data_IF_783723570036
#
_entry.id   IF_783723570036
#
_cell.length_a   1.000
_cell.length_b   1.000
_cell.length_c   1.000
_cell.angle_alpha   90.00
_cell.angle_beta   90.00
_cell.angle_gamma   90.00
#
_symmetry.space_group_name_H-M   'P 1'
#
loop_
_entity.id
_entity.type
_entity.pdbx_description
1 polymer ?
#
# COMPACT_ATOMS: atom_id res chain seq x y z
N UNK A 11 15.81 -39.46 -15.67
CA UNK A 11 15.90 -38.25 -14.85
C UNK A 11 16.89 -37.26 -15.45
N UNK A 12 18.03 -37.78 -15.92
CA UNK A 12 19.09 -36.92 -16.40
C UNK A 12 18.66 -36.06 -17.57
N UNK A 13 17.62 -36.48 -18.31
CA UNK A 13 17.15 -35.68 -19.45
C UNK A 13 16.42 -34.42 -18.97
N UNK A 14 15.66 -34.54 -17.88
CA UNK A 14 14.93 -33.38 -17.36
C UNK A 14 15.86 -32.20 -17.12
N UNK A 15 17.07 -32.47 -16.60
CA UNK A 15 17.99 -31.39 -16.31
C UNK A 15 18.29 -30.59 -17.57
N UNK A 16 18.52 -31.27 -18.69
CA UNK A 16 18.83 -30.58 -19.93
C UNK A 16 17.59 -29.89 -20.50
N UNK A 17 16.46 -30.60 -20.55
CA UNK A 17 15.24 -30.01 -21.07
C UNK A 17 14.89 -28.72 -20.33
N UNK A 18 14.84 -28.80 -18.99
CA UNK A 18 14.52 -27.62 -18.17
C UNK A 18 15.60 -26.56 -18.33
N UNK A 19 16.86 -26.97 -18.43
CA UNK A 19 17.93 -26.00 -18.69
C UNK A 19 17.75 -25.32 -20.04
N UNK A 20 16.95 -25.89 -20.94
CA UNK A 20 16.67 -25.29 -22.23
C UNK A 20 15.46 -24.34 -22.15
N UNK A 21 14.33 -24.84 -21.67
CA UNK A 21 13.15 -23.98 -21.54
C UNK A 21 13.46 -22.78 -20.65
N UNK A 22 14.30 -22.97 -19.62
CA UNK A 22 14.69 -21.86 -18.77
C UNK A 22 15.35 -20.76 -19.58
N UNK A 23 16.25 -21.11 -20.50
CA UNK A 23 16.87 -20.11 -21.36
C UNK A 23 15.85 -19.49 -22.30
N UNK A 24 14.92 -20.29 -22.82
CA UNK A 24 13.81 -19.74 -23.60
C UNK A 24 13.16 -18.58 -22.83
N UNK A 25 12.74 -18.87 -21.60
CA UNK A 25 12.09 -17.84 -20.80
C UNK A 25 13.03 -16.68 -20.49
N UNK A 26 14.34 -16.93 -20.39
CA UNK A 26 15.27 -15.84 -20.17
C UNK A 26 15.28 -14.88 -21.34
N UNK A 27 15.40 -15.40 -22.56
CA UNK A 27 15.32 -14.56 -23.74
C UNK A 27 13.99 -13.81 -23.77
N UNK A 28 12.90 -14.49 -23.39
CA UNK A 28 11.62 -13.80 -23.27
C UNK A 28 11.72 -12.62 -22.31
N UNK A 29 12.44 -12.78 -21.20
CA UNK A 29 12.63 -11.68 -20.26
C UNK A 29 13.41 -10.54 -20.91
N UNK A 30 14.42 -10.86 -21.71
CA UNK A 30 15.18 -9.80 -22.38
C UNK A 30 14.30 -9.02 -23.35
N UNK A 31 13.56 -9.72 -24.21
CA UNK A 31 12.67 -9.03 -25.14
C UNK A 31 11.67 -8.17 -24.39
N UNK A 32 11.00 -8.75 -23.38
CA UNK A 32 10.05 -7.98 -22.60
C UNK A 32 10.71 -6.76 -21.98
N UNK A 33 11.98 -6.85 -21.61
CA UNK A 33 12.69 -5.69 -21.09
C UNK A 33 12.85 -4.63 -22.16
N UNK A 34 13.21 -5.04 -23.39
CA UNK A 34 13.22 -4.09 -24.49
C UNK A 34 11.88 -3.38 -24.62
N UNK A 35 10.78 -4.14 -24.52
CA UNK A 35 9.46 -3.52 -24.50
C UNK A 35 9.34 -2.52 -23.37
N UNK A 36 9.90 -2.84 -22.20
CA UNK A 36 9.84 -1.91 -21.08
C UNK A 36 10.53 -0.60 -21.44
N UNK A 37 11.69 -0.69 -22.10
CA UNK A 37 12.38 0.54 -22.51
C UNK A 37 11.55 1.34 -23.49
N UNK A 38 10.99 0.66 -24.51
CA UNK A 38 10.17 1.35 -25.49
C UNK A 38 9.02 2.09 -24.82
N UNK A 39 8.22 1.37 -24.02
CA UNK A 39 7.10 2.00 -23.33
C UNK A 39 7.58 3.10 -22.40
N UNK A 40 8.81 2.98 -21.88
CA UNK A 40 9.35 4.02 -21.01
C UNK A 40 9.57 5.31 -21.76
N UNK A 41 10.33 5.26 -22.86
CA UNK A 41 10.56 6.47 -23.64
C UNK A 41 9.25 7.02 -24.16
N UNK A 42 8.30 6.13 -24.52
CA UNK A 42 6.98 6.59 -24.92
C UNK A 42 6.32 7.39 -23.81
N UNK A 43 6.39 6.90 -22.58
CA UNK A 43 5.86 7.66 -21.45
C UNK A 43 6.57 8.98 -21.26
N UNK A 44 7.88 9.01 -21.52
CA UNK A 44 8.62 10.26 -21.38
C UNK A 44 8.16 11.28 -22.42
N UNK A 45 7.82 10.80 -23.62
CA UNK A 45 7.35 11.71 -24.66
C UNK A 45 5.94 12.21 -24.39
N UNK A 46 5.04 11.31 -23.98
CA UNK A 46 3.70 11.73 -23.56
C UNK A 46 3.81 12.76 -22.45
N UNK A 47 4.65 12.47 -21.45
CA UNK A 47 4.91 13.42 -20.38
C UNK A 47 5.35 14.77 -20.94
N UNK A 48 6.33 14.74 -21.85
CA UNK A 48 6.81 15.98 -22.45
C UNK A 48 5.67 16.78 -23.06
N UNK A 49 4.78 16.10 -23.81
CA UNK A 49 3.67 16.79 -24.43
C UNK A 49 2.77 17.42 -23.38
N UNK A 50 2.33 16.60 -22.41
CA UNK A 50 1.41 17.10 -21.38
C UNK A 50 2.01 18.33 -20.70
N UNK A 51 3.25 18.22 -20.23
CA UNK A 51 3.92 19.38 -19.64
C UNK A 51 3.88 20.56 -20.60
N UNK A 52 4.02 20.29 -21.90
CA UNK A 52 4.09 21.37 -22.87
C UNK A 52 2.76 22.01 -23.22
N UNK A 53 1.64 21.36 -22.88
CA UNK A 53 0.32 21.89 -23.26
C UNK A 53 -0.54 22.13 -22.03
N UNK A 54 -0.37 21.33 -20.99
CA UNK A 54 -1.26 21.37 -19.84
C UNK A 54 -0.77 22.36 -18.78
N UNK A 55 -1.71 22.84 -17.98
CA UNK A 55 -1.40 23.68 -16.84
C UNK A 55 -0.54 22.92 -15.84
N UNK A 56 0.23 23.62 -15.01
CA UNK A 56 1.08 22.92 -14.04
C UNK A 56 0.33 21.96 -13.14
N UNK A 57 -0.77 22.40 -12.51
CA UNK A 57 -1.53 21.51 -11.64
C UNK A 57 -1.93 20.24 -12.37
N UNK A 58 -2.60 20.39 -13.52
CA UNK A 58 -3.00 19.24 -14.31
C UNK A 58 -1.82 18.31 -14.57
N UNK A 59 -0.65 18.89 -14.87
CA UNK A 59 0.54 18.07 -15.05
C UNK A 59 0.86 17.29 -13.79
N UNK A 60 0.88 17.96 -12.63
CA UNK A 60 1.11 17.26 -11.37
C UNK A 60 0.14 16.09 -11.21
N UNK A 61 -1.13 16.30 -11.55
CA UNK A 61 -2.11 15.23 -11.43
C UNK A 61 -1.74 14.05 -12.33
N UNK A 62 -1.38 14.34 -13.57
CA UNK A 62 -0.94 13.30 -14.51
C UNK A 62 0.23 12.50 -13.94
N UNK A 63 1.31 13.20 -13.56
CA UNK A 63 2.49 12.52 -13.04
C UNK A 63 2.13 11.66 -11.82
N UNK A 64 1.44 12.26 -10.85
CA UNK A 64 0.93 11.49 -9.71
C UNK A 64 0.24 10.22 -10.17
N UNK A 65 -0.59 10.33 -11.21
CA UNK A 65 -1.36 9.16 -11.63
C UNK A 65 -0.44 8.06 -12.15
N UNK A 66 0.54 8.40 -12.99
CA UNK A 66 1.41 7.35 -13.53
C UNK A 66 2.20 6.68 -12.41
N UNK A 67 2.78 7.50 -11.52
CA UNK A 67 3.53 6.93 -10.41
C UNK A 67 2.68 6.00 -9.56
N UNK A 68 1.60 6.56 -9.01
CA UNK A 68 0.69 5.77 -8.20
C UNK A 68 0.26 4.50 -8.93
N UNK A 69 0.09 4.57 -10.25
CA UNK A 69 -0.23 3.39 -11.03
C UNK A 69 0.86 2.33 -10.86
N UNK A 70 2.11 2.70 -11.14
CA UNK A 70 3.22 1.78 -10.97
C UNK A 70 3.18 1.12 -9.59
N UNK A 71 3.13 1.94 -8.53
CA UNK A 71 3.23 1.39 -7.19
C UNK A 71 2.05 0.45 -6.88
N UNK A 72 0.84 0.92 -7.15
CA UNK A 72 -0.36 0.14 -6.82
C UNK A 72 -0.34 -1.19 -7.55
N UNK A 73 -0.14 -1.18 -8.87
CA UNK A 73 -0.15 -2.44 -9.62
C UNK A 73 0.94 -3.37 -9.10
N UNK A 74 2.12 -2.81 -8.78
CA UNK A 74 3.17 -3.60 -8.18
C UNK A 74 2.69 -4.32 -6.93
N UNK A 75 2.35 -3.56 -5.88
CA UNK A 75 1.99 -4.15 -4.61
C UNK A 75 0.83 -5.13 -4.75
N UNK A 76 -0.18 -4.77 -5.55
CA UNK A 76 -1.29 -5.68 -5.79
C UNK A 76 -0.78 -7.02 -6.33
N UNK A 77 0.14 -6.97 -7.29
CA UNK A 77 0.64 -8.21 -7.87
C UNK A 77 1.46 -9.01 -6.86
N UNK A 78 2.23 -8.31 -6.01
CA UNK A 78 2.98 -8.99 -4.95
C UNK A 78 2.04 -9.74 -4.01
N UNK A 79 1.03 -9.03 -3.49
CA UNK A 79 0.07 -9.67 -2.59
C UNK A 79 -0.61 -10.86 -3.27
N UNK A 80 -1.06 -10.67 -4.51
CA UNK A 80 -1.65 -11.78 -5.25
C UNK A 80 -0.70 -12.97 -5.28
N UNK A 81 0.57 -12.73 -5.56
CA UNK A 81 1.56 -13.78 -5.59
C UNK A 81 1.67 -14.53 -4.27
N UNK A 82 1.99 -13.81 -3.19
CA UNK A 82 2.15 -14.45 -1.89
C UNK A 82 0.89 -15.19 -1.47
N UNK A 83 -0.28 -14.62 -1.75
CA UNK A 83 -1.52 -15.30 -1.45
C UNK A 83 -1.64 -16.62 -2.20
N UNK A 84 -1.27 -16.62 -3.49
CA UNK A 84 -1.27 -17.87 -4.24
C UNK A 84 -0.29 -18.88 -3.63
N UNK A 85 0.85 -18.39 -3.15
CA UNK A 85 1.84 -19.27 -2.53
C UNK A 85 1.28 -19.93 -1.28
N UNK A 86 0.63 -19.14 -0.42
CA UNK A 86 0.04 -19.70 0.80
C UNK A 86 -1.06 -20.68 0.45
N UNK A 87 -2.05 -20.23 -0.32
CA UNK A 87 -3.19 -21.08 -0.69
C UNK A 87 -2.72 -22.41 -1.26
N UNK A 88 -1.78 -22.36 -2.21
CA UNK A 88 -1.27 -23.60 -2.80
C UNK A 88 -0.48 -24.41 -1.79
N UNK A 89 0.22 -23.74 -0.86
CA UNK A 89 0.91 -24.47 0.20
C UNK A 89 -0.06 -25.25 1.07
N UNK A 90 -1.29 -24.74 1.25
CA UNK A 90 -2.30 -25.50 1.96
C UNK A 90 -2.86 -26.62 1.09
N UNK A 91 -3.11 -26.33 -0.20
CA UNK A 91 -3.61 -27.36 -1.11
C UNK A 91 -2.66 -28.55 -1.20
N UNK A 92 -1.36 -28.31 -1.07
CA UNK A 92 -0.40 -29.41 -1.08
C UNK A 92 -0.15 -29.97 0.32
N UNK A 93 -0.33 -29.15 1.36
CA UNK A 93 -0.02 -29.59 2.71
C UNK A 93 -1.12 -30.44 3.32
N UNK A 94 -2.38 -30.19 2.96
CA UNK A 94 -3.49 -30.96 3.52
C UNK A 94 -3.29 -32.44 3.27
N UNK A 95 -2.74 -32.81 2.11
CA UNK A 95 -2.42 -34.21 1.83
C UNK A 95 -1.37 -34.72 2.81
N UNK A 96 -0.25 -34.00 2.93
CA UNK A 96 0.75 -34.34 3.91
C UNK A 96 0.22 -34.21 5.33
N UNK A 97 1.11 -34.33 6.32
CA UNK A 97 0.71 -34.22 7.71
C UNK A 97 1.76 -33.39 8.46
N UNK A 98 1.31 -32.31 9.09
CA UNK A 98 2.15 -31.47 9.92
C UNK A 98 1.31 -30.95 11.09
N UNK A 99 1.86 -30.90 12.31
CA UNK A 99 1.04 -30.50 13.46
C UNK A 99 1.18 -29.04 13.85
N UNK A 100 0.06 -28.32 13.89
CA UNK A 100 0.02 -26.97 14.38
C UNK A 100 0.47 -25.89 13.41
N UNK A 101 1.10 -26.26 12.29
CA UNK A 101 1.61 -25.27 11.36
C UNK A 101 0.54 -24.75 10.40
N UNK A 102 -0.59 -25.45 10.28
CA UNK A 102 -1.66 -25.00 9.39
C UNK A 102 -2.28 -23.70 9.88
N UNK A 103 -2.49 -23.57 11.20
CA UNK A 103 -3.15 -22.39 11.74
C UNK A 103 -2.41 -21.12 11.34
N UNK A 104 -1.09 -21.11 11.47
CA UNK A 104 -0.31 -19.93 11.11
C UNK A 104 -0.57 -19.54 9.65
N UNK A 105 -0.58 -20.53 8.76
CA UNK A 105 -0.85 -20.22 7.35
C UNK A 105 -2.29 -19.75 7.15
N UNK A 106 -3.20 -20.15 8.04
CA UNK A 106 -4.59 -19.68 7.94
C UNK A 106 -4.69 -18.21 8.33
N UNK A 107 -4.04 -17.81 9.43
CA UNK A 107 -4.07 -16.41 9.84
C UNK A 107 -3.32 -15.54 8.85
N UNK A 108 -2.14 -15.97 8.40
CA UNK A 108 -1.42 -15.23 7.38
C UNK A 108 -2.26 -15.10 6.11
N UNK A 109 -2.94 -16.18 5.71
CA UNK A 109 -3.90 -16.07 4.62
C UNK A 109 -4.91 -14.95 4.89
N UNK A 110 -5.42 -14.88 6.13
CA UNK A 110 -6.39 -13.83 6.45
C UNK A 110 -5.81 -12.44 6.21
N UNK A 111 -4.68 -12.14 6.87
CA UNK A 111 -4.11 -10.79 6.75
C UNK A 111 -3.80 -10.48 5.29
N UNK A 112 -3.27 -11.47 4.56
CA UNK A 112 -2.95 -11.23 3.15
C UNK A 112 -4.21 -10.92 2.35
N UNK A 113 -5.33 -11.54 2.70
CA UNK A 113 -6.59 -11.21 2.03
C UNK A 113 -6.97 -9.77 2.35
N UNK A 114 -6.77 -9.35 3.60
CA UNK A 114 -7.06 -7.97 3.96
C UNK A 114 -6.24 -7.00 3.12
N UNK A 115 -4.91 -7.16 3.13
CA UNK A 115 -4.05 -6.27 2.37
C UNK A 115 -4.38 -6.31 0.88
N UNK A 116 -4.77 -7.48 0.37
CA UNK A 116 -5.06 -7.61 -1.05
C UNK A 116 -6.35 -6.89 -1.43
N UNK A 117 -7.39 -6.99 -0.59
CA UNK A 117 -8.61 -6.26 -0.86
C UNK A 117 -8.37 -4.75 -0.77
N UNK A 118 -7.57 -4.33 0.21
CA UNK A 118 -7.14 -2.93 0.26
C UNK A 118 -6.52 -2.52 -1.08
N UNK A 119 -5.51 -3.27 -1.53
CA UNK A 119 -4.85 -2.95 -2.79
C UNK A 119 -5.83 -2.91 -3.95
N UNK A 120 -6.85 -3.79 -3.94
CA UNK A 120 -7.84 -3.77 -5.00
C UNK A 120 -8.67 -2.49 -4.96
N UNK A 121 -9.02 -2.02 -3.77
CA UNK A 121 -9.69 -0.73 -3.64
C UNK A 121 -8.82 0.39 -4.22
N UNK A 122 -7.54 0.40 -3.86
CA UNK A 122 -6.63 1.38 -4.45
C UNK A 122 -6.63 1.29 -5.97
N UNK A 123 -6.65 0.07 -6.51
CA UNK A 123 -6.69 -0.11 -7.96
C UNK A 123 -7.94 0.55 -8.55
N UNK A 124 -9.11 0.28 -7.97
CA UNK A 124 -10.34 0.90 -8.46
C UNK A 124 -10.20 2.42 -8.46
N UNK A 125 -9.80 2.99 -7.32
CA UNK A 125 -9.60 4.43 -7.26
C UNK A 125 -8.67 4.90 -8.36
N UNK A 126 -7.65 4.11 -8.68
CA UNK A 126 -6.72 4.49 -9.75
C UNK A 126 -7.33 4.34 -11.14
N UNK A 127 -8.36 3.52 -11.29
CA UNK A 127 -9.09 3.49 -12.56
C UNK A 127 -9.89 4.77 -12.74
N UNK A 128 -10.71 5.11 -11.73
CA UNK A 128 -11.47 6.35 -11.84
C UNK A 128 -10.53 7.56 -11.98
N UNK A 129 -9.39 7.52 -11.31
CA UNK A 129 -8.40 8.55 -11.51
C UNK A 129 -8.00 8.54 -12.97
N UNK A 130 -7.60 7.38 -13.45
CA UNK A 130 -7.19 7.29 -14.85
C UNK A 130 -8.15 8.04 -15.76
N UNK A 131 -9.46 7.87 -15.52
CA UNK A 131 -10.42 8.56 -16.36
C UNK A 131 -10.40 10.06 -16.10
N UNK A 132 -10.17 10.50 -14.86
CA UNK A 132 -9.99 11.93 -14.61
C UNK A 132 -8.85 12.48 -15.46
N UNK A 133 -7.69 11.82 -15.42
CA UNK A 133 -6.52 12.29 -16.16
C UNK A 133 -6.83 12.33 -17.65
N UNK A 134 -7.41 11.26 -18.18
CA UNK A 134 -7.79 11.25 -19.59
C UNK A 134 -8.73 12.41 -19.92
N UNK A 135 -9.61 12.77 -18.99
CA UNK A 135 -10.53 13.88 -19.23
C UNK A 135 -9.79 15.20 -19.31
N UNK A 136 -8.88 15.46 -18.37
CA UNK A 136 -8.17 16.73 -18.41
C UNK A 136 -7.20 16.79 -19.59
N UNK A 137 -6.79 15.62 -20.12
CA UNK A 137 -5.94 15.61 -21.30
C UNK A 137 -6.74 15.76 -22.59
N UNK A 138 -7.98 15.29 -22.61
CA UNK A 138 -8.76 15.31 -23.84
C UNK A 138 -9.03 16.71 -24.36
N UNK A 139 -8.96 17.73 -23.50
CA UNK A 139 -9.20 19.09 -23.95
C UNK A 139 -7.99 19.68 -24.66
N UNK A 140 -6.79 19.20 -24.34
CA UNK A 140 -5.56 19.71 -24.94
C UNK A 140 -5.03 18.81 -26.05
N UNK A 141 -5.00 17.50 -25.84
CA UNK A 141 -4.24 16.61 -26.71
C UNK A 141 -5.02 16.25 -27.97
N UNK A 142 -4.31 15.62 -28.89
CA UNK A 142 -4.88 15.10 -30.12
C UNK A 142 -5.34 13.66 -29.93
N UNK A 143 -6.10 13.16 -30.89
CA UNK A 143 -6.51 11.76 -30.85
C UNK A 143 -5.31 10.84 -30.92
N UNK A 144 -4.27 11.23 -31.65
CA UNK A 144 -3.05 10.43 -31.70
C UNK A 144 -2.34 10.43 -30.36
N UNK A 145 -2.18 11.61 -29.75
CA UNK A 145 -1.53 11.68 -28.45
C UNK A 145 -2.34 10.95 -27.39
N UNK A 146 -3.67 11.09 -27.42
CA UNK A 146 -4.51 10.33 -26.50
C UNK A 146 -4.35 8.83 -26.71
N UNK A 147 -4.21 8.40 -27.97
CA UNK A 147 -3.99 6.99 -28.26
C UNK A 147 -2.65 6.52 -27.68
N UNK A 148 -1.60 7.30 -27.87
CA UNK A 148 -0.31 6.95 -27.31
C UNK A 148 -0.34 6.92 -25.79
N UNK A 149 -1.20 7.74 -25.18
CA UNK A 149 -1.33 7.75 -23.74
C UNK A 149 -2.02 6.48 -23.24
N UNK A 150 -3.24 6.23 -23.73
CA UNK A 150 -3.97 5.03 -23.36
C UNK A 150 -3.10 3.78 -23.55
N UNK A 151 -2.52 3.64 -24.74
CA UNK A 151 -1.64 2.50 -24.99
C UNK A 151 -0.47 2.48 -24.02
N UNK A 152 0.06 3.65 -23.68
CA UNK A 152 1.18 3.72 -22.74
C UNK A 152 0.81 3.09 -21.41
N UNK A 153 -0.31 3.52 -20.82
CA UNK A 153 -0.70 2.98 -19.51
C UNK A 153 -1.04 1.49 -19.61
N UNK A 154 -1.89 1.13 -20.57
CA UNK A 154 -2.30 -0.26 -20.72
C UNK A 154 -1.07 -1.16 -20.82
N UNK A 155 -0.16 -0.84 -21.73
CA UNK A 155 1.03 -1.66 -21.90
C UNK A 155 1.92 -1.59 -20.67
N UNK A 156 1.84 -0.52 -19.89
CA UNK A 156 2.60 -0.48 -18.64
C UNK A 156 2.13 -1.59 -17.71
N UNK A 157 0.84 -1.60 -17.39
CA UNK A 157 0.30 -2.64 -16.52
C UNK A 157 0.59 -4.03 -17.08
N UNK A 158 0.15 -4.27 -18.33
CA UNK A 158 0.35 -5.59 -18.93
C UNK A 158 1.82 -6.00 -18.88
N UNK A 159 2.73 -5.09 -19.22
CA UNK A 159 4.14 -5.44 -19.28
C UNK A 159 4.67 -5.84 -17.91
N UNK A 160 4.40 -5.02 -16.89
CA UNK A 160 4.95 -5.35 -15.57
C UNK A 160 4.38 -6.69 -15.09
N UNK A 161 3.09 -6.92 -15.34
CA UNK A 161 2.47 -8.20 -14.96
C UNK A 161 3.20 -9.35 -15.62
N UNK A 162 3.21 -9.38 -16.96
CA UNK A 162 3.84 -10.48 -17.68
C UNK A 162 5.29 -10.65 -17.25
N UNK A 163 5.99 -9.55 -17.00
CA UNK A 163 7.36 -9.63 -16.54
C UNK A 163 7.47 -10.42 -15.24
N UNK A 164 6.68 -10.02 -14.23
CA UNK A 164 6.76 -10.72 -12.94
C UNK A 164 6.34 -12.18 -13.07
N UNK A 165 5.36 -12.47 -13.93
CA UNK A 165 4.98 -13.86 -14.16
C UNK A 165 6.15 -14.67 -14.72
N UNK A 166 6.75 -14.19 -15.81
CA UNK A 166 7.91 -14.88 -16.37
C UNK A 166 8.99 -15.08 -15.32
N UNK A 167 9.31 -14.02 -14.56
CA UNK A 167 10.33 -14.15 -13.52
C UNK A 167 9.96 -15.24 -12.51
N UNK A 168 8.68 -15.32 -12.13
CA UNK A 168 8.23 -16.41 -11.29
C UNK A 168 8.53 -17.76 -11.91
N UNK A 169 8.25 -17.92 -13.21
CA UNK A 169 8.48 -19.20 -13.87
C UNK A 169 9.96 -19.57 -13.90
N UNK A 170 10.83 -18.60 -14.23
CA UNK A 170 12.25 -18.91 -14.32
C UNK A 170 12.83 -19.24 -12.95
N UNK A 171 12.44 -18.49 -11.92
CA UNK A 171 12.90 -18.82 -10.58
C UNK A 171 12.38 -20.19 -10.16
N UNK A 172 11.13 -20.50 -10.50
CA UNK A 172 10.59 -21.83 -10.22
C UNK A 172 11.42 -22.91 -10.88
N UNK A 173 11.83 -22.71 -12.12
CA UNK A 173 12.70 -23.68 -12.78
C UNK A 173 14.03 -23.83 -12.08
N UNK A 174 14.65 -22.70 -11.71
CA UNK A 174 15.90 -22.74 -10.97
C UNK A 174 15.76 -23.60 -9.71
N UNK A 175 14.83 -23.22 -8.83
CA UNK A 175 14.57 -24.00 -7.63
C UNK A 175 14.22 -25.45 -7.95
N UNK A 176 13.72 -25.71 -9.17
CA UNK A 176 13.33 -27.06 -9.55
C UNK A 176 14.56 -27.92 -9.86
N UNK A 177 15.56 -27.35 -10.52
CA UNK A 177 16.78 -28.10 -10.80
C UNK A 177 17.71 -28.15 -9.59
N UNK A 178 17.64 -27.15 -8.70
CA UNK A 178 18.45 -27.22 -7.50
C UNK A 178 18.12 -28.45 -6.67
N UNK A 179 16.86 -28.87 -6.67
CA UNK A 179 16.46 -30.09 -5.98
C UNK A 179 16.64 -31.29 -6.89
N UNK B 1 26.31 -15.11 48.60
CA UNK B 1 25.66 -14.58 47.41
C UNK B 1 24.78 -13.38 47.76
N UNK B 2 25.44 -12.25 48.01
CA UNK B 2 24.74 -11.01 48.34
C UNK B 2 24.31 -10.26 47.08
N UNK B 3 25.23 -10.11 46.12
CA UNK B 3 24.90 -9.44 44.88
C UNK B 3 23.80 -10.16 44.12
N UNK B 4 23.71 -11.48 44.26
CA UNK B 4 22.58 -12.22 43.69
C UNK B 4 21.26 -11.70 44.26
N UNK B 5 21.19 -11.57 45.58
CA UNK B 5 20.00 -11.01 46.22
C UNK B 5 19.72 -9.61 45.70
N UNK B 6 20.77 -8.77 45.63
CA UNK B 6 20.58 -7.42 45.09
C UNK B 6 19.98 -7.47 43.69
N UNK B 7 20.41 -8.45 42.88
CA UNK B 7 19.85 -8.60 41.54
C UNK B 7 18.38 -8.98 41.59
N UNK B 8 18.02 -9.95 42.44
CA UNK B 8 16.61 -10.30 42.58
C UNK B 8 15.78 -9.08 42.95
N UNK B 9 16.30 -8.23 43.83
CA UNK B 9 15.58 -7.04 44.28
C UNK B 9 15.39 -6.06 43.11
N UNK B 10 16.51 -5.55 42.58
CA UNK B 10 16.42 -4.55 41.52
C UNK B 10 15.60 -5.07 40.33
N UNK B 11 15.77 -6.35 40.01
CA UNK B 11 15.02 -6.94 38.91
C UNK B 11 13.53 -6.96 39.20
N UNK B 12 13.13 -7.35 40.42
CA UNK B 12 11.71 -7.36 40.76
C UNK B 12 11.12 -5.96 40.71
N UNK B 13 11.85 -4.98 41.24
CA UNK B 13 11.36 -3.60 41.20
C UNK B 13 11.16 -3.13 39.76
N UNK B 14 12.15 -3.37 38.90
CA UNK B 14 11.99 -2.99 37.50
C UNK B 14 10.82 -3.74 36.85
N UNK B 15 10.59 -4.99 37.25
CA UNK B 15 9.43 -5.72 36.73
C UNK B 15 8.15 -4.99 37.08
N UNK B 16 7.98 -4.63 38.36
CA UNK B 16 6.76 -3.94 38.76
C UNK B 16 6.60 -2.61 38.03
N UNK B 17 7.69 -1.86 37.88
CA UNK B 17 7.61 -0.58 37.19
C UNK B 17 7.20 -0.77 35.73
N UNK B 18 7.87 -1.69 35.03
CA UNK B 18 7.51 -1.99 33.64
C UNK B 18 6.03 -2.35 33.54
N UNK B 19 5.57 -3.22 34.44
CA UNK B 19 4.17 -3.63 34.44
C UNK B 19 3.24 -2.43 34.56
N UNK B 20 3.52 -1.53 35.50
CA UNK B 20 2.72 -0.32 35.61
C UNK B 20 2.73 0.47 34.31
N UNK B 21 3.90 0.63 33.70
CA UNK B 21 3.99 1.36 32.43
C UNK B 21 3.12 0.71 31.37
N UNK B 22 3.10 -0.62 31.32
CA UNK B 22 2.26 -1.31 30.35
C UNK B 22 0.79 -1.04 30.62
N UNK B 23 0.39 -0.99 31.90
CA UNK B 23 -0.98 -0.60 32.21
C UNK B 23 -1.29 0.80 31.67
N UNK B 24 -0.36 1.74 31.84
CA UNK B 24 -0.56 3.07 31.27
C UNK B 24 -0.74 2.99 29.76
N UNK B 25 0.08 2.18 29.08
CA UNK B 25 -0.01 2.08 27.63
C UNK B 25 -1.35 1.50 27.19
N UNK B 26 -1.77 0.41 27.83
CA UNK B 26 -3.06 -0.19 27.49
C UNK B 26 -4.20 0.79 27.68
N UNK B 27 -4.22 1.48 28.84
CA UNK B 27 -5.23 2.50 29.05
C UNK B 27 -5.19 3.56 27.95
N UNK B 28 -3.99 3.96 27.54
CA UNK B 28 -3.86 4.94 26.46
C UNK B 28 -4.45 4.41 25.17
N UNK B 29 -4.25 3.12 24.89
CA UNK B 29 -4.82 2.50 23.69
C UNK B 29 -6.34 2.55 23.73
N UNK B 30 -6.92 1.92 24.75
CA UNK B 30 -8.38 1.85 24.85
C UNK B 30 -9.01 3.25 24.83
N UNK B 31 -8.38 4.21 25.51
CA UNK B 31 -8.88 5.58 25.45
C UNK B 31 -8.71 6.18 24.06
N UNK B 32 -7.68 5.75 23.33
CA UNK B 32 -7.48 6.24 21.96
C UNK B 32 -8.59 5.77 21.04
N UNK B 33 -9.04 4.52 21.19
CA UNK B 33 -10.13 4.02 20.36
C UNK B 33 -11.33 4.96 20.40
N UNK B 34 -11.68 5.47 21.58
CA UNK B 34 -12.79 6.41 21.68
C UNK B 34 -12.58 7.59 20.74
N UNK B 35 -11.37 8.15 20.74
CA UNK B 35 -11.05 9.24 19.84
C UNK B 35 -11.20 8.81 18.38
N UNK B 36 -10.82 7.57 18.08
CA UNK B 36 -11.01 7.06 16.72
C UNK B 36 -12.48 7.10 16.34
N UNK B 37 -13.36 6.62 17.22
CA UNK B 37 -14.78 6.63 16.92
C UNK B 37 -15.29 8.05 16.72
N UNK B 38 -14.97 8.95 17.65
CA UNK B 38 -15.44 10.32 17.54
C UNK B 38 -15.02 10.94 16.21
N UNK B 39 -13.74 10.79 15.86
CA UNK B 39 -13.27 11.31 14.58
C UNK B 39 -13.92 10.59 13.40
N UNK B 40 -14.39 9.35 13.61
CA UNK B 40 -15.10 8.65 12.54
C UNK B 40 -16.45 9.30 12.27
N UNK B 41 -17.25 9.51 13.32
CA UNK B 41 -18.53 10.16 13.13
C UNK B 41 -18.33 11.55 12.54
N UNK B 42 -17.32 12.28 13.01
CA UNK B 42 -16.98 13.55 12.38
C UNK B 42 -16.75 13.36 10.89
N UNK B 43 -15.96 12.35 10.53
CA UNK B 43 -15.74 12.06 9.12
C UNK B 43 -17.02 11.87 8.36
N UNK B 44 -17.98 11.11 8.93
CA UNK B 44 -19.25 10.91 8.27
C UNK B 44 -20.02 12.22 8.12
N UNK B 45 -19.89 13.11 9.10
CA UNK B 45 -20.52 14.43 8.99
C UNK B 45 -19.96 15.21 7.79
N UNK B 46 -18.64 15.33 7.72
CA UNK B 46 -18.02 16.01 6.59
C UNK B 46 -18.44 15.33 5.28
N UNK B 47 -18.42 14.00 5.25
CA UNK B 47 -18.82 13.28 4.05
C UNK B 47 -20.22 13.66 3.62
N UNK B 48 -21.15 13.75 4.57
CA UNK B 48 -22.53 14.06 4.21
C UNK B 48 -22.67 15.51 3.73
N UNK B 49 -21.94 16.44 4.37
CA UNK B 49 -21.98 17.84 3.95
C UNK B 49 -21.47 17.98 2.52
N UNK B 50 -20.24 17.49 2.28
CA UNK B 50 -19.69 17.51 0.92
C UNK B 50 -20.65 16.84 -0.05
N UNK B 51 -21.21 15.69 0.33
CA UNK B 51 -22.19 15.01 -0.49
C UNK B 51 -23.30 15.96 -0.93
N UNK B 52 -23.97 16.57 0.05
CA UNK B 52 -25.10 17.42 -0.27
C UNK B 52 -24.74 18.62 -1.12
N UNK B 53 -23.56 19.20 -0.88
CA UNK B 53 -23.24 20.48 -1.54
C UNK B 53 -22.47 20.27 -2.85
N UNK B 54 -21.57 19.28 -2.92
CA UNK B 54 -20.65 19.19 -4.04
C UNK B 54 -21.24 18.38 -5.20
N UNK B 55 -20.53 18.41 -6.33
CA UNK B 55 -20.89 17.65 -7.51
C UNK B 55 -20.51 16.18 -7.34
N UNK B 56 -21.19 15.28 -8.07
CA UNK B 56 -20.82 13.86 -7.95
C UNK B 56 -19.36 13.57 -8.30
N UNK B 57 -18.78 14.31 -9.23
CA UNK B 57 -17.38 14.08 -9.59
C UNK B 57 -16.45 14.55 -8.49
N UNK B 58 -16.57 15.82 -8.09
CA UNK B 58 -15.77 16.33 -6.97
C UNK B 58 -15.96 15.46 -5.74
N UNK B 59 -17.20 15.07 -5.46
CA UNK B 59 -17.46 14.19 -4.33
C UNK B 59 -16.71 12.86 -4.49
N UNK B 60 -16.74 12.29 -5.69
CA UNK B 60 -16.03 11.03 -5.93
C UNK B 60 -14.54 11.20 -5.67
N UNK B 61 -13.98 12.34 -6.04
CA UNK B 61 -12.56 12.59 -5.77
C UNK B 61 -12.29 12.71 -4.28
N UNK B 62 -13.17 13.42 -3.55
CA UNK B 62 -13.04 13.51 -2.10
C UNK B 62 -13.06 12.12 -1.46
N UNK B 63 -14.07 11.31 -1.77
CA UNK B 63 -14.16 9.97 -1.21
C UNK B 63 -12.93 9.14 -1.58
N UNK B 64 -12.47 9.23 -2.83
CA UNK B 64 -11.27 8.51 -3.24
C UNK B 64 -10.09 8.89 -2.35
N UNK B 65 -9.87 10.19 -2.15
CA UNK B 65 -8.78 10.64 -1.30
C UNK B 65 -8.90 10.06 0.10
N UNK B 66 -10.08 10.17 0.71
CA UNK B 66 -10.25 9.67 2.08
C UNK B 66 -9.98 8.18 2.14
N UNK B 67 -10.45 7.42 1.15
CA UNK B 67 -10.21 5.99 1.14
C UNK B 67 -8.73 5.66 1.01
N UNK B 68 -8.01 6.37 0.14
CA UNK B 68 -6.60 6.07 -0.08
C UNK B 68 -5.75 6.47 1.12
N UNK B 69 -6.16 7.50 1.87
CA UNK B 69 -5.34 7.99 2.97
C UNK B 69 -5.02 6.87 3.97
N UNK B 70 -6.05 6.29 4.58
CA UNK B 70 -5.82 5.27 5.60
C UNK B 70 -4.98 4.12 5.05
N UNK B 71 -5.23 3.74 3.80
CA UNK B 71 -4.50 2.63 3.20
C UNK B 71 -3.01 2.95 3.12
N UNK B 72 -2.67 4.08 2.49
CA UNK B 72 -1.27 4.47 2.33
C UNK B 72 -0.59 4.52 3.69
N UNK B 73 -1.19 5.20 4.67
CA UNK B 73 -0.55 5.31 5.98
C UNK B 73 -0.35 3.93 6.58
N UNK B 74 -1.39 3.09 6.52
CA UNK B 74 -1.29 1.72 7.01
C UNK B 74 -0.08 1.02 6.42
N UNK B 75 0.14 1.16 5.11
CA UNK B 75 1.29 0.53 4.48
C UNK B 75 2.59 1.10 5.00
N UNK B 76 2.71 2.43 5.02
CA UNK B 76 3.96 3.06 5.48
C UNK B 76 4.33 2.58 6.88
N UNK B 77 3.34 2.41 7.75
CA UNK B 77 3.64 1.95 9.11
C UNK B 77 3.93 0.45 9.15
N UNK B 78 3.15 -0.35 8.40
CA UNK B 78 3.40 -1.78 8.37
C UNK B 78 4.80 -2.10 7.85
N UNK B 79 5.35 -1.23 7.00
CA UNK B 79 6.71 -1.41 6.51
C UNK B 79 7.73 -0.75 7.43
N UNK B 80 7.56 0.55 7.68
CA UNK B 80 8.50 1.29 8.53
C UNK B 80 8.55 0.67 9.92
N UNK B 113 13.53 -2.21 0.70
CA UNK B 113 13.46 -0.74 0.69
C UNK B 113 12.50 -0.28 -0.40
N UNK B 114 12.42 -1.05 -1.48
CA UNK B 114 11.51 -0.71 -2.58
C UNK B 114 10.10 -0.50 -2.08
N UNK B 115 9.60 -1.44 -1.27
CA UNK B 115 8.26 -1.31 -0.72
C UNK B 115 8.09 0.01 0.04
N UNK B 116 8.98 0.25 1.01
CA UNK B 116 8.86 1.42 1.85
C UNK B 116 9.02 2.71 1.05
N UNK B 117 9.96 2.73 0.10
CA UNK B 117 10.13 3.92 -0.73
C UNK B 117 8.87 4.21 -1.53
N UNK B 118 8.30 3.17 -2.15
CA UNK B 118 7.00 3.31 -2.79
C UNK B 118 6.00 3.95 -1.84
N UNK B 119 5.95 3.48 -0.60
CA UNK B 119 5.06 4.07 0.39
C UNK B 119 5.38 5.56 0.60
N UNK B 120 6.66 5.93 0.55
CA UNK B 120 7.04 7.32 0.76
C UNK B 120 6.49 8.20 -0.37
N UNK B 121 6.73 7.81 -1.62
CA UNK B 121 6.23 8.61 -2.73
C UNK B 121 4.71 8.66 -2.73
N UNK B 122 4.06 7.52 -2.49
CA UNK B 122 2.60 7.53 -2.37
C UNK B 122 2.14 8.46 -1.26
N UNK B 123 2.94 8.61 -0.20
CA UNK B 123 2.59 9.53 0.88
C UNK B 123 2.67 10.97 0.40
N UNK B 124 3.77 11.34 -0.27
CA UNK B 124 3.89 12.70 -0.79
C UNK B 124 2.76 13.02 -1.77
N UNK B 125 2.58 12.16 -2.77
CA UNK B 125 1.46 12.33 -3.70
C UNK B 125 0.13 12.40 -2.97
N UNK B 126 0.02 11.71 -1.84
CA UNK B 126 -1.21 11.74 -1.05
C UNK B 126 -1.39 13.10 -0.40
N UNK B 127 -0.30 13.73 0.05
CA UNK B 127 -0.39 15.08 0.59
C UNK B 127 -0.81 16.07 -0.48
N UNK B 128 -0.17 16.01 -1.65
CA UNK B 128 -0.59 16.88 -2.75
C UNK B 128 -2.07 16.66 -3.07
N UNK B 129 -2.51 15.43 -3.09
CA UNK B 129 -3.92 15.19 -3.26
C UNK B 129 -4.64 15.99 -2.20
N UNK B 130 -4.24 15.80 -0.95
CA UNK B 130 -4.94 16.46 0.14
C UNK B 130 -5.14 17.93 -0.14
N UNK B 131 -4.10 18.59 -0.67
CA UNK B 131 -4.24 20.02 -0.98
C UNK B 131 -5.19 20.24 -2.14
N UNK B 132 -5.26 19.31 -3.10
CA UNK B 132 -6.25 19.43 -4.17
C UNK B 132 -7.66 19.39 -3.59
N UNK B 133 -7.96 18.34 -2.81
CA UNK B 133 -9.28 18.21 -2.21
C UNK B 133 -9.59 19.44 -1.37
N UNK B 134 -8.67 19.86 -0.51
CA UNK B 134 -8.87 21.07 0.28
C UNK B 134 -9.19 22.27 -0.59
N UNK B 135 -8.55 22.35 -1.76
CA UNK B 135 -8.77 23.51 -2.63
C UNK B 135 -10.15 23.47 -3.26
N UNK B 136 -10.64 22.29 -3.64
CA UNK B 136 -11.98 22.24 -4.23
C UNK B 136 -13.07 22.29 -3.18
N UNK B 137 -12.74 22.03 -1.90
CA UNK B 137 -13.72 22.17 -0.83
C UNK B 137 -13.74 23.58 -0.23
N UNK B 138 -12.63 24.31 -0.32
CA UNK B 138 -12.54 25.60 0.36
C UNK B 138 -13.58 26.59 -0.14
N UNK B 139 -13.88 26.55 -1.43
CA UNK B 139 -14.85 27.49 -2.01
C UNK B 139 -16.29 27.08 -1.71
N UNK B 140 -16.59 25.78 -1.79
CA UNK B 140 -17.95 25.33 -1.53
C UNK B 140 -18.32 25.48 -0.06
N UNK B 141 -17.46 25.00 0.83
CA UNK B 141 -17.82 24.89 2.23
C UNK B 141 -17.68 26.24 2.94
N UNK B 142 -18.14 26.25 4.19
CA UNK B 142 -18.03 27.41 5.05
C UNK B 142 -16.67 27.39 5.76
N UNK B 143 -16.49 28.28 6.74
CA UNK B 143 -15.24 28.31 7.49
C UNK B 143 -15.17 27.17 8.50
N UNK B 144 -16.22 27.03 9.32
CA UNK B 144 -16.20 26.01 10.37
C UNK B 144 -16.24 24.60 9.77
N UNK B 145 -17.08 24.38 8.76
CA UNK B 145 -17.12 23.08 8.09
C UNK B 145 -15.74 22.72 7.54
N UNK B 146 -15.06 23.69 6.94
CA UNK B 146 -13.71 23.45 6.43
C UNK B 146 -12.76 23.08 7.57
N UNK B 147 -12.84 23.81 8.69
CA UNK B 147 -12.04 23.46 9.85
C UNK B 147 -12.32 22.02 10.28
N UNK B 148 -13.58 21.59 10.18
CA UNK B 148 -13.93 20.21 10.51
C UNK B 148 -13.30 19.22 9.54
N UNK B 149 -13.22 19.58 8.26
CA UNK B 149 -12.53 18.73 7.30
C UNK B 149 -11.05 18.61 7.65
N UNK B 150 -10.36 19.75 7.73
CA UNK B 150 -8.93 19.73 8.06
C UNK B 150 -8.66 18.92 9.32
N UNK B 151 -9.34 19.26 10.42
CA UNK B 151 -9.15 18.52 11.66
C UNK B 151 -9.42 17.04 11.46
N UNK B 152 -10.51 16.70 10.77
CA UNK B 152 -10.83 15.30 10.52
C UNK B 152 -9.67 14.56 9.88
N UNK B 153 -9.02 15.19 8.89
CA UNK B 153 -7.90 14.53 8.22
C UNK B 153 -6.70 14.43 9.17
N UNK B 154 -6.30 15.57 9.74
CA UNK B 154 -5.18 15.59 10.68
C UNK B 154 -5.27 14.44 11.67
N UNK B 155 -6.45 14.27 12.29
CA UNK B 155 -6.62 13.19 13.25
C UNK B 155 -6.72 11.84 12.54
N UNK B 156 -7.20 11.81 11.30
CA UNK B 156 -7.26 10.55 10.57
C UNK B 156 -5.88 9.93 10.44
N UNK B 157 -4.86 10.75 10.24
CA UNK B 157 -3.49 10.23 10.20
C UNK B 157 -2.89 10.10 11.60
N UNK B 158 -2.98 11.18 12.39
CA UNK B 158 -2.38 11.21 13.71
C UNK B 158 -2.78 10.00 14.55
N UNK B 159 -4.05 9.59 14.46
CA UNK B 159 -4.51 8.49 15.28
C UNK B 159 -3.91 7.16 14.85
N UNK B 160 -3.81 6.92 13.55
CA UNK B 160 -3.15 5.70 13.07
C UNK B 160 -1.71 5.67 13.55
N UNK B 161 -0.99 6.79 13.38
CA UNK B 161 0.39 6.87 13.85
C UNK B 161 0.46 6.51 15.33
N UNK B 162 -0.22 7.30 16.18
CA UNK B 162 -0.14 7.12 17.62
C UNK B 162 -0.51 5.70 18.02
N UNK B 163 -1.51 5.11 17.37
CA UNK B 163 -1.90 3.74 17.66
C UNK B 163 -0.75 2.78 17.38
N UNK B 164 -0.10 2.94 16.22
CA UNK B 164 1.06 2.12 15.92
C UNK B 164 2.13 2.27 16.98
N UNK B 165 2.48 3.52 17.32
CA UNK B 165 3.47 3.76 18.37
C UNK B 165 3.10 3.02 19.65
N UNK B 166 1.83 3.05 20.04
CA UNK B 166 1.38 2.38 21.25
C UNK B 166 1.62 0.88 21.16
N UNK B 167 1.15 0.25 20.07
CA UNK B 167 1.41 -1.18 19.91
C UNK B 167 2.90 -1.49 19.98
N UNK B 168 3.75 -0.59 19.48
CA UNK B 168 5.18 -0.79 19.55
C UNK B 168 5.67 -0.80 20.99
N UNK B 169 5.40 0.30 21.73
CA UNK B 169 5.82 0.37 23.12
C UNK B 169 5.33 -0.84 23.90
N UNK B 170 4.08 -1.24 23.67
CA UNK B 170 3.51 -2.37 24.40
C UNK B 170 4.26 -3.66 24.07
N UNK B 171 4.54 -3.89 22.78
CA UNK B 171 5.32 -5.06 22.40
C UNK B 171 6.68 -5.07 23.09
N UNK B 172 7.39 -3.94 23.02
CA UNK B 172 8.69 -3.84 23.66
C UNK B 172 8.61 -4.19 25.14
N UNK B 173 7.79 -3.45 25.90
CA UNK B 173 7.68 -3.70 27.32
C UNK B 173 7.32 -5.14 27.64
N UNK B 174 6.38 -5.70 26.88
CA UNK B 174 6.03 -7.11 27.05
C UNK B 174 7.26 -8.00 26.93
N UNK B 175 8.05 -7.81 25.86
CA UNK B 175 9.24 -8.64 25.67
C UNK B 175 10.23 -8.44 26.81
N UNK B 176 10.37 -7.21 27.30
CA UNK B 176 11.27 -6.95 28.41
C UNK B 176 10.84 -7.72 29.65
N UNK B 177 9.53 -7.75 29.95
CA UNK B 177 9.06 -8.57 31.06
C UNK B 177 9.34 -10.04 30.80
N UNK B 178 9.10 -10.50 29.57
CA UNK B 178 9.42 -11.88 29.23
C UNK B 178 10.87 -12.21 29.53
N UNK B 179 11.77 -11.24 29.36
CA UNK B 179 13.18 -11.49 29.63
C UNK B 179 13.48 -11.42 31.13
N UNK B 180 12.89 -10.46 31.83
CA UNK B 180 13.21 -10.29 33.25
C UNK B 180 12.60 -11.40 34.09
N UNK B 181 11.33 -11.74 33.84
CA UNK B 181 10.67 -12.77 34.63
C UNK B 181 11.41 -14.10 34.56
N UNK B 182 12.16 -14.34 33.49
CA UNK B 182 12.86 -15.60 33.32
C UNK B 182 14.35 -15.43 33.64
#
# INVERSE_FOLDING_TARGET
>A
SDLDHDLSVKKQELIESISRKLQVLREARESLLEDVQANTVLGAEVEAIVKGVCKPSEFDKFRMFIGDLDKVVNLLLSLSGRLARVENALNNLDDGASPGDRQSLLEKQRVLIQQHEDAKELKENLDRRERIVFDILANYLSEESLADYEHFVKMKSALIIEQRELEDKIHLGEEQLKCLLDSL
>B
SDLDHDLSVKKQELIESISRKLQVLREARESLLEDVQANTVLGAEVEAIVKGVCKPSEFDKFRMFIGDLDKVVNLLLSLSGRLARVENALNNLDDGASPGDRQSLLEKQRVLIQQHEDAKELKENLDRRERIVFDILANYLSEESLADYEHFVKMKSALIIEQRELEDKIHLGEEQLKCLLDSL
#
